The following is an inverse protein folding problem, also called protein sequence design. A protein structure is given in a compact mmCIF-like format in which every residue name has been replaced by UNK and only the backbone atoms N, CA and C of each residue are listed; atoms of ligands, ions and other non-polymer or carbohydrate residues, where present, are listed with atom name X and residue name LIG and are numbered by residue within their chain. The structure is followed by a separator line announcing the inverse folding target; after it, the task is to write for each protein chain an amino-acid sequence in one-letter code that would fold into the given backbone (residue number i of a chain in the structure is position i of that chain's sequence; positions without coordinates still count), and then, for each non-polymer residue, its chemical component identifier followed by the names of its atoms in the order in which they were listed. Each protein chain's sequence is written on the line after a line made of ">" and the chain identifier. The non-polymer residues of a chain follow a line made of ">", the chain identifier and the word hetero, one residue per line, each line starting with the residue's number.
data_IF_539450637578
#
_entry.id   IF_539450637578
#
_cell.length_a   1.000
_cell.length_b   1.000
_cell.length_c   1.000
_cell.angle_alpha   90.00
_cell.angle_beta   90.00
_cell.angle_gamma   90.00
#
_symmetry.space_group_name_H-M   'P 1'
#
loop_
_entity.id
_entity.type
_entity.pdbx_description
1 polymer ?
#
# COMPACT_ATOMS: atom_id res chain seq x y z
N UNK A 1 -1.11 10.81 9.90
CA UNK A 1 -0.23 9.95 9.32
C UNK A 1 -1.45 9.00 8.02
N UNK A 2 -0.84 8.81 7.07
CA UNK A 2 -1.37 7.41 6.36
C UNK A 2 -2.23 6.01 7.33
N UNK A 3 -2.73 5.43 6.56
CA UNK A 3 -3.19 4.64 6.95
C UNK A 3 -3.84 3.59 5.71
N UNK A 4 -3.21 2.16 5.97
CA UNK A 4 -3.93 1.31 4.83
C UNK A 4 -4.23 -0.06 5.74
N UNK A 5 -5.37 -0.87 4.93
CA UNK A 5 -5.71 -2.28 4.84
C UNK A 5 -5.47 -2.88 3.73
N UNK A 6 -5.70 -3.94 4.52
CA UNK A 6 -6.18 -5.26 2.87
C UNK A 6 -6.90 -6.70 3.69
N UNK A 7 -7.18 -6.85 2.73
CA UNK A 7 -7.31 -8.98 2.48
C UNK A 7 -7.44 -9.56 2.10
N UNK A 8 -6.82 -10.59 1.84
CA UNK A 8 -6.57 -11.97 0.52
C UNK A 8 -7.57 -12.96 1.11
N UNK A 9 -8.32 -13.52 0.56
CA UNK A 9 -9.09 -14.25 0.62
C UNK A 9 -9.75 -15.18 -0.37
N UNK A 10 -9.78 -16.63 -0.21
CA UNK A 10 -9.93 -17.82 -1.30
C UNK A 10 -11.03 -17.65 -1.49
N UNK A 11 -12.10 -17.40 -0.55
CA UNK A 11 -13.65 -17.33 -0.46
C UNK A 11 -13.75 -15.66 -1.20
N UNK A 12 -14.02 -15.59 -2.35
CA UNK A 12 -14.28 -14.02 -3.08
C UNK A 12 -15.52 -13.37 -2.59
N UNK A 13 -16.61 -13.94 -1.41
CA UNK A 13 -17.62 -13.01 -1.30
C UNK A 13 -17.09 -11.88 0.17
N UNK A 14 -16.07 -12.22 0.58
CA UNK A 14 -14.94 -11.79 1.75
C UNK A 14 -14.37 -10.07 1.14
N UNK A 15 -14.36 -10.75 0.10
CA UNK A 15 -13.49 -9.05 -0.97
C UNK A 15 -14.77 -8.12 -1.50
N UNK A 16 -15.98 -8.36 -0.93
CA UNK A 16 -16.86 -7.06 -1.04
C UNK A 16 -16.47 -5.74 -0.57
N UNK A 17 -16.97 -5.05 -1.20
CA UNK A 17 -16.51 -3.66 -1.06
C UNK A 17 -16.97 -3.20 0.31
N UNK A 18 -18.30 -3.46 1.24
CA UNK A 18 -18.58 -3.45 2.15
C UNK A 18 -17.12 -3.36 3.37
N UNK A 19 -16.73 -4.75 3.34
CA UNK A 19 -15.83 -5.31 4.11
C UNK A 19 -14.84 -4.50 4.16
N UNK A 20 -14.36 -4.40 3.41
CA UNK A 20 -12.66 -3.86 3.10
C UNK A 20 -13.41 -2.13 3.05
N UNK A 21 -14.44 -1.85 2.50
CA UNK A 21 -14.70 0.11 3.29
C UNK A 21 -14.88 -0.02 4.85
N UNK A 22 -15.61 -0.97 5.81
CA UNK A 22 -15.90 -0.78 7.13
C UNK A 22 -14.29 -0.88 7.64
N UNK A 23 -13.43 -1.88 7.12
CA UNK A 23 -11.69 -1.84 7.63
C UNK A 23 -10.96 -0.55 7.63
N UNK A 24 -11.37 0.56 6.64
CA UNK A 24 -10.91 1.59 5.60
C UNK A 24 -11.24 2.62 6.67
N UNK A 25 -12.55 2.69 6.75
CA UNK A 25 -13.35 3.65 7.47
C UNK A 25 -12.83 3.42 8.96
N UNK A 26 -12.29 2.32 9.99
CA UNK A 26 -12.26 2.22 11.06
C UNK A 26 -10.65 2.91 11.20
N UNK A 27 -10.26 3.34 10.26
CA UNK A 27 -8.89 3.89 10.36
C UNK A 27 -8.94 5.41 9.49
N UNK A 28 -10.49 5.83 9.62
CA UNK A 28 -9.80 7.43 8.86
C UNK A 28 -9.63 8.64 9.66
N UNK A 29 -9.22 8.40 11.11
CA UNK A 29 -8.54 9.65 11.72
C UNK A 29 -7.23 9.57 11.54
N UNK A 30 -6.54 8.62 10.76
CA UNK A 30 -5.15 8.23 10.22
C UNK A 30 -5.00 9.37 8.68
N UNK A 31 -6.02 9.86 8.06
CA UNK A 31 -6.25 10.15 7.16
C UNK A 31 -7.50 10.81 6.48
N UNK A 32 -7.75 11.86 7.02
CA UNK A 32 -8.93 12.29 6.74
C UNK A 32 -9.36 13.13 5.10
N UNK A 33 -7.91 13.62 4.44
CA UNK A 33 -8.18 14.19 3.39
C UNK A 33 -8.30 13.34 1.96
N UNK A 34 -8.23 12.27 1.94
CA UNK A 34 -8.26 11.45 0.68
C UNK A 34 -8.64 9.69 1.33
N UNK A 35 -9.28 9.01 0.43
CA UNK A 35 -9.66 7.75 0.93
C UNK A 35 -9.31 6.79 -0.64
N UNK A 36 -9.17 5.76 -0.39
CA UNK A 36 -8.94 4.83 -1.67
C UNK A 36 -9.45 3.48 -1.55
N UNK A 37 -9.70 2.88 -2.95
CA UNK A 37 -9.81 1.34 -2.72
C UNK A 37 -9.63 1.05 -4.05
N UNK A 38 -8.99 -0.38 -3.85
CA UNK A 38 -8.88 -1.25 -5.14
C UNK A 38 -9.29 -2.31 -4.69
N UNK A 39 -9.26 -3.60 -5.70
CA UNK A 39 -9.90 -5.22 -5.57
C UNK A 39 -9.72 -5.37 -6.32
N UNK A 40 -9.16 -6.97 -6.45
CA UNK A 40 -8.82 -7.79 -7.38
C UNK A 40 -9.83 -9.32 -7.19
N UNK A 41 -10.98 -9.40 -7.74
CA UNK A 41 -11.65 -10.41 -7.28
C UNK A 41 -11.21 -11.46 -7.58
N UNK A 42 -10.72 -11.87 -8.96
CA UNK A 42 -9.89 -12.64 -9.08
C UNK A 42 -8.60 -13.79 -8.75
N UNK A 43 -7.92 -12.59 -8.06
CA UNK A 43 -6.72 -13.68 -7.26
C UNK A 43 -7.37 -12.68 -5.69
N UNK A 44 -8.10 -13.03 -5.47
CA UNK A 44 -8.85 -13.14 -4.07
C UNK A 44 -8.02 -11.98 -3.08
N UNK A 45 -7.97 -10.74 -3.79
CA UNK A 45 -7.57 -9.46 -3.00
C UNK A 45 -7.94 -8.22 -3.11
N UNK A 46 -7.94 -7.26 -1.96
CA UNK A 46 -8.44 -5.92 -1.77
C UNK A 46 -7.76 -5.31 -0.81
N UNK A 47 -7.23 -3.74 -1.28
CA UNK A 47 -6.73 -2.87 -0.65
C UNK A 47 -7.46 -1.49 -0.54
N UNK A 48 -7.33 -1.28 0.88
CA UNK A 48 -8.04 -0.06 1.19
C UNK A 48 -6.69 1.41 1.49
N UNK A 49 -6.92 2.33 1.69
CA UNK A 49 -5.77 3.75 2.11
C UNK A 49 -7.05 5.17 2.47
N UNK A 50 -6.15 5.34 3.47
CA UNK A 50 -6.70 6.38 4.09
C UNK A 50 -5.33 7.48 4.22
N UNK A 51 -5.37 8.57 3.26
CA UNK A 51 -4.57 9.17 2.91
C UNK A 51 -4.88 11.08 3.82
N UNK A 52 -3.42 11.15 4.80
CA UNK A 52 -2.76 12.32 5.08
C UNK A 52 -2.11 12.64 3.91
N UNK A 53 -2.23 13.89 2.96
CA UNK A 53 -1.70 14.58 2.04
C UNK A 53 -0.57 15.51 2.82
N UNK A 54 0.35 15.44 2.40
CA UNK A 54 1.97 16.31 3.11
C UNK A 54 3.05 16.75 2.03
N UNK A 55 3.42 15.64 1.46
CA UNK A 55 4.26 15.95 0.33
C UNK A 55 3.64 16.72 -0.90
N UNK A 56 2.73 16.04 -1.60
CA UNK A 56 1.50 16.40 -2.68
C UNK A 56 0.37 16.32 -2.11
N UNK A 57 0.27 17.30 -2.64
CA UNK A 57 -1.87 17.98 -1.99
C UNK A 57 -2.69 18.30 -3.33
N UNK A 58 -1.69 17.01 -4.24
CA UNK A 58 -3.19 17.04 -5.37
C UNK A 58 -3.43 15.18 -5.45
N UNK A 59 -4.21 15.14 -6.53
CA UNK A 59 -4.72 13.70 -6.64
C UNK A 59 -3.67 12.75 -7.19
N UNK A 60 -2.10 13.46 -7.80
CA UNK A 60 -1.55 12.29 -8.12
C UNK A 60 -1.07 11.69 -7.05
N UNK A 61 -1.17 11.83 -5.30
CA UNK A 61 -0.74 11.16 -4.27
C UNK A 61 -1.33 10.11 -3.94
N UNK A 62 -2.56 9.83 -4.66
CA UNK A 62 -3.87 8.91 -4.13
C UNK A 62 -3.02 7.52 -4.08
N UNK A 63 -4.19 6.80 -3.57
CA UNK A 63 -3.85 5.16 -3.00
C UNK A 63 -5.17 4.88 -2.83
N UNK A 64 -5.25 3.40 -3.07
CA UNK A 64 -4.09 2.91 -3.35
C UNK A 64 -3.22 2.97 -5.21
N UNK A 65 -2.16 3.17 -5.24
CA UNK A 65 -1.17 3.72 -6.67
C UNK A 65 -1.00 2.12 -7.65
N UNK A 66 -1.26 2.72 -8.86
CA UNK A 66 -0.72 1.83 -9.98
C UNK A 66 0.36 2.23 -10.17
N UNK A 67 1.71 1.11 -10.55
CA UNK A 67 2.72 1.15 -11.34
C UNK A 67 2.22 2.13 -12.69
N UNK A 68 2.88 2.51 -13.62
CA UNK A 68 2.82 2.83 -14.71
C UNK A 68 2.36 1.41 -15.98
N UNK A 69 3.00 0.43 -15.61
CA UNK A 69 3.04 -0.88 -16.27
C UNK A 69 1.70 -1.42 -16.09
N UNK A 70 1.01 -0.68 -14.62
CA UNK A 70 -0.19 -2.10 -14.35
C UNK A 70 0.24 -3.04 -13.20
N UNK A 71 1.43 -3.29 -13.40
CA UNK A 71 2.21 -4.59 -12.52
C UNK A 71 1.84 -4.45 -11.18
N UNK A 72 2.14 -3.68 -10.66
CA UNK A 72 2.34 -3.08 -9.14
C UNK A 72 1.12 -2.52 -9.00
N UNK A 73 0.19 -2.48 -7.63
CA UNK A 73 -0.71 -1.97 -6.79
C UNK A 73 -0.10 -1.77 -5.12
N UNK A 74 0.36 -0.20 -5.25
CA UNK A 74 0.69 0.00 -3.92
C UNK A 74 0.02 0.73 -2.75
N UNK A 75 -0.13 0.54 -1.27
CA UNK A 75 -0.57 1.09 -0.42
C UNK A 75 0.78 1.43 0.89
N UNK A 76 0.62 2.84 1.20
CA UNK A 76 1.91 2.83 2.05
C UNK A 76 1.88 4.25 2.81
N UNK A 77 2.36 3.79 4.17
CA UNK A 77 2.26 4.67 4.93
C UNK A 77 3.77 5.13 5.68
N UNK A 78 4.15 6.36 4.92
CA UNK A 78 5.45 6.29 5.62
C UNK A 78 6.18 7.52 4.56
N UNK A 79 7.08 8.20 4.65
CA UNK A 79 8.22 8.51 4.22
C UNK A 79 9.36 8.56 3.92
N UNK A 80 9.38 8.08 2.54
CA UNK A 80 10.84 8.21 1.96
C UNK A 80 11.89 9.70 1.91
N UNK A 81 12.79 9.94 3.22
CA UNK A 81 13.87 10.87 3.20
C UNK A 81 14.19 11.58 1.94
N UNK A 82 14.85 10.00 1.41
CA UNK A 82 16.10 10.32 0.18
C UNK A 82 15.03 10.22 -0.65
N UNK A 83 13.76 10.45 -1.40
CA UNK A 83 13.22 10.04 -2.55
C UNK A 83 13.92 10.86 -3.58
N UNK A 84 14.19 11.95 -3.60
CA UNK A 84 14.86 12.98 -4.10
C UNK A 84 16.38 12.37 -5.14
N UNK A 85 16.94 11.95 -4.31
CA UNK A 85 17.78 11.02 -4.83
C UNK A 85 17.43 9.95 -5.23
N UNK A 86 16.75 9.20 -5.07
CA UNK A 86 16.23 8.28 -5.75
C UNK A 86 15.86 8.64 -7.00
N UNK A 87 14.91 9.48 -6.95
CA UNK A 87 14.37 10.14 -8.46
C UNK A 87 15.82 10.48 -9.16
N UNK A 88 16.78 11.45 -8.87
CA UNK A 88 17.80 11.46 -9.38
C UNK A 88 18.42 10.75 -10.28
N UNK A 89 18.32 9.23 -9.45
CA UNK A 89 19.50 7.80 -9.71
C UNK A 89 18.70 6.95 -11.15
N UNK A 90 17.07 7.27 -10.48
CA UNK A 90 15.84 6.75 -11.95
C UNK A 90 16.09 7.29 -13.42
N UNK A 91 16.68 8.68 -13.29
CA UNK A 91 16.87 9.78 -14.45
C UNK A 91 15.66 10.02 -15.13
N UNK A 92 15.39 9.88 -16.37
CA UNK A 92 14.57 10.51 -17.16
C UNK A 92 13.01 9.57 -16.81
N UNK A 93 11.80 10.14 -16.12
CA UNK A 93 10.95 9.55 -16.33
C UNK A 93 9.87 10.64 -16.79
N UNK A 94 8.69 10.19 -16.65
CA UNK A 94 7.13 11.31 -16.97
C UNK A 94 6.72 11.34 -15.14
N UNK A 95 7.46 12.22 -14.58
CA UNK A 95 6.52 12.07 -13.18
C UNK A 95 5.64 13.00 -12.94
N UNK A 96 4.14 12.34 -12.72
CA UNK A 96 2.90 12.51 -12.28
C UNK A 96 2.46 13.99 -11.15
N UNK A 97 3.57 13.16 -10.35
CA UNK A 97 3.16 13.98 -9.32
C UNK A 97 4.48 14.06 -8.07
N UNK A 98 5.04 14.70 -6.76
CA UNK A 98 5.68 15.09 -6.46
C UNK A 98 5.66 13.85 -5.21
N UNK A 99 4.98 13.21 -4.95
CA UNK A 99 5.14 12.19 -3.94
C UNK A 99 6.46 11.17 -3.81
N UNK A 100 6.80 10.82 -2.79
CA UNK A 100 7.59 9.79 -2.74
C UNK A 100 7.24 8.82 -2.80
N UNK A 101 6.01 8.45 -3.04
CA UNK A 101 4.94 6.93 -3.00
C UNK A 101 5.24 6.63 -4.51
N UNK A 102 5.20 7.07 -5.29
CA UNK A 102 5.44 7.84 -6.69
C UNK A 102 6.60 7.01 -6.97
N UNK A 103 7.82 7.45 -6.61
CA UNK A 103 9.07 7.74 -6.80
C UNK A 103 9.81 6.05 -6.33
N UNK A 104 8.77 5.73 -4.79
CA UNK A 104 9.26 4.15 -4.81
C UNK A 104 8.38 3.09 -5.56
N UNK A 105 7.52 3.85 -5.72
CA UNK A 105 6.68 2.31 -7.04
C UNK A 105 7.03 2.57 -8.37
N UNK A 106 8.01 3.64 -8.76
CA UNK A 106 8.77 3.77 -9.87
C UNK A 106 9.92 3.28 -10.10
N UNK A 107 10.70 2.92 -8.83
CA UNK A 107 12.14 2.44 -8.31
C UNK A 107 11.53 1.18 -8.21
N UNK A 108 10.32 0.55 -7.50
CA UNK A 108 10.36 -0.78 -7.53
C UNK A 108 10.17 -1.42 -8.90
N UNK A 109 9.50 -1.10 -9.74
CA UNK A 109 8.78 -1.03 -11.25
C UNK A 109 10.36 -1.16 -11.80
N UNK A 110 11.15 -0.51 -11.74
CA UNK A 110 12.65 -0.66 -12.51
C UNK A 110 13.51 -1.44 -11.80
N UNK A 111 13.61 -1.42 -10.78
CA UNK A 111 14.99 -2.13 -9.89
C UNK A 111 14.48 -3.50 -9.15
N UNK A 112 13.50 -3.62 -9.00
CA UNK A 112 12.47 -4.63 -8.07
C UNK A 112 13.03 -4.35 -6.83
N UNK A 113 11.48 -4.88 -5.86
CA UNK A 113 11.69 -4.56 -4.56
C UNK A 113 12.91 -4.17 -3.91
N UNK A 114 13.61 -5.68 -3.90
CA UNK A 114 14.58 -5.67 -2.95
C UNK A 114 15.62 -4.59 -2.90
N UNK A 115 15.99 -4.37 -4.18
CA UNK A 115 17.17 -3.43 -4.29
C UNK A 115 16.87 -1.74 -4.38
N UNK A 116 15.59 -1.71 -4.21
CA UNK A 116 15.06 -0.28 -3.94
C UNK A 116 15.02 -0.17 -2.38
N UNK A 117 14.18 -1.22 -1.74
CA UNK A 117 14.24 -1.04 -0.26
C UNK A 117 15.21 -1.08 0.86
N UNK A 118 16.68 -1.78 -0.04
CA UNK A 118 17.62 -1.05 0.26
C UNK A 118 18.59 -0.11 0.08
N UNK A 119 18.01 0.88 -0.59
CA UNK A 119 18.25 2.20 -1.18
C UNK A 119 17.19 3.49 -0.82
N UNK A 120 16.08 2.83 0.26
CA UNK A 120 15.42 3.61 0.88
C UNK A 120 15.75 4.42 2.10
N UNK A 121 15.75 5.72 2.53
CA UNK A 121 16.56 6.30 3.72
C UNK A 121 14.64 6.56 4.32
N UNK A 122 14.59 6.15 5.32
CA UNK A 122 12.95 6.56 5.97
C UNK A 122 12.15 5.58 6.52
N UNK A 123 10.77 6.18 7.34
CA UNK A 123 10.47 5.25 8.38
C UNK A 123 8.91 5.27 7.27
N UNK A 124 8.71 3.60 7.04
CA UNK A 124 7.50 3.01 6.17
C UNK A 124 6.92 1.79 6.61
N UNK A 125 5.64 1.73 6.09
CA UNK A 125 5.09 0.12 5.96
C UNK A 125 4.46 0.62 4.83
N UNK A 126 4.03 -0.84 3.97
CA UNK A 126 3.51 -0.89 3.24
C UNK A 126 2.98 -2.17 2.54
N UNK A 127 2.15 -2.16 1.72
CA UNK A 127 1.46 -3.49 0.66
C UNK A 127 1.54 -3.13 -0.31
N UNK A 128 2.13 -4.60 -1.43
CA UNK A 128 2.07 -3.92 -3.03
C UNK A 128 1.43 -5.46 -2.79
N UNK A 129 1.19 -5.01 -4.18
CA UNK A 129 0.28 -6.62 -4.52
C UNK A 129 1.13 -6.42 -5.96
N UNK A 130 1.38 -7.40 -6.27
CA UNK A 130 2.02 -8.01 -7.86
C UNK A 130 1.03 -8.85 -8.97
N UNK A 131 0.62 -8.17 -10.03
CA UNK A 131 -0.20 -8.92 -10.97
C UNK A 131 0.07 -9.79 -11.57
N UNK A 132 1.89 -9.49 -12.36
CA UNK A 132 2.10 -10.84 -12.68
C UNK A 132 2.56 -11.79 -12.24
N UNK A 133 2.80 -11.93 -10.97
CA UNK A 133 3.07 -12.86 -9.61
C UNK A 133 2.20 -13.58 -9.18
N UNK A 134 1.01 -12.62 -9.00
CA UNK A 134 0.23 -13.31 -8.30
C UNK A 134 0.31 -13.15 -6.72
N UNK A 135 1.69 -12.29 -6.52
CA UNK A 135 1.98 -12.37 -5.26
C UNK A 135 2.07 -10.87 -4.20
N UNK A 136 1.24 -11.03 -2.94
CA UNK A 136 1.03 -10.02 -1.88
C UNK A 136 2.52 -9.63 -1.23
N UNK A 137 2.82 -8.67 -1.23
CA UNK A 137 4.62 -8.18 -0.60
C UNK A 137 3.90 -7.32 0.39
N UNK A 138 4.41 -7.75 1.78
CA UNK A 138 4.80 -6.81 2.89
C UNK A 138 5.97 -6.16 2.91
N UNK A 139 6.13 -4.80 3.53
CA UNK A 139 7.30 -4.24 3.80
C UNK A 139 7.53 -3.26 4.83
N UNK A 140 7.91 -3.22 5.57
CA UNK A 140 8.49 -2.49 7.23
C UNK A 140 9.59 -1.66 7.14
N UNK A 141 9.91 -0.53 7.44
CA UNK A 141 11.46 0.24 8.13
C UNK A 141 11.87 -0.50 8.92
N UNK A 142 13.69 -0.48 8.58
CA UNK A 142 13.97 -1.09 9.53
C UNK A 142 14.30 -0.91 11.49
N UNK A 143 13.62 0.06 11.09
CA UNK A 143 13.41 0.70 12.70
C UNK A 143 12.01 -0.12 13.13
N UNK A 144 10.78 -0.54 12.59
CA UNK A 144 9.88 -0.59 12.71
C UNK A 144 9.03 1.18 12.93
N UNK A 145 9.56 1.61 12.41
CA UNK A 145 8.28 2.92 13.35
C UNK A 145 7.08 3.14 12.33
N UNK A 146 7.26 2.90 11.57
CA UNK A 146 5.35 2.32 11.43
C UNK A 146 5.15 1.12 11.44
N UNK A 147 3.64 1.21 11.86
CA UNK A 147 3.11 0.01 12.57
C UNK A 147 2.17 -0.79 11.41
N UNK A 148 2.61 -1.86 11.22
CA UNK A 148 1.91 -3.19 10.17
C UNK A 148 1.40 -4.25 11.52
N UNK A 149 0.39 -4.42 11.50
CA UNK A 149 -0.16 -5.83 11.45
C UNK A 149 -0.95 -6.49 10.75
N UNK A 150 -0.77 -8.01 10.67
CA UNK A 150 -0.90 -8.92 9.98
C UNK A 150 -1.25 -10.28 10.79
N UNK A 151 -2.52 -11.00 10.39
CA UNK A 151 -2.80 -12.31 10.59
C UNK A 151 -4.19 -13.17 9.84
N UNK A 152 -3.99 -14.59 10.23
CA UNK A 152 -4.81 -14.81 9.71
C UNK A 152 -5.97 -15.12 10.25
N UNK A 153 -7.40 -14.98 9.85
CA UNK A 153 -8.42 -14.89 10.79
C UNK A 153 -8.77 -16.04 9.87
N UNK A 154 -9.20 -17.31 10.91
CA UNK A 154 -9.88 -18.47 10.27
C UNK A 154 -11.25 -18.65 10.94
N UNK A 155 -11.86 -18.98 9.88
CA UNK A 155 -13.44 -19.19 9.93
C UNK A 155 -13.68 -20.58 8.56
N UNK A 156 -13.00 -21.51 8.84
CA UNK A 156 -13.19 -22.63 8.19
C UNK A 156 -13.43 -22.42 6.81
N UNK A 157 -13.99 -22.20 5.97
CA UNK A 157 -14.31 -21.98 4.23
C UNK A 157 -13.92 -20.28 4.12
N UNK A 158 -14.12 -19.17 5.06
CA UNK A 158 -14.12 -18.21 4.86
C UNK A 158 -12.79 -17.74 5.98
N UNK A 159 -12.11 -18.29 6.02
CA UNK A 159 -10.44 -18.13 6.24
C UNK A 159 -9.81 -17.15 5.42
N UNK A 160 -9.51 -15.89 5.63
CA UNK A 160 -8.54 -15.06 5.13
C UNK A 160 -7.50 -14.01 6.21
N UNK A 161 -6.08 -14.01 5.26
CA UNK A 161 -5.39 -12.83 5.50
C UNK A 161 -5.47 -11.22 5.19
N UNK A 162 -5.19 -10.89 6.80
CA UNK A 162 -5.53 -9.42 6.68
C UNK A 162 -4.57 -8.86 7.47
N UNK A 163 -4.43 -7.39 6.94
CA UNK A 163 -3.43 -6.09 7.33
C UNK A 163 -3.92 -5.08 7.11
N UNK A 164 -3.41 -4.52 8.39
CA UNK A 164 -4.07 -2.60 8.60
C UNK A 164 -2.58 -2.29 9.30
N UNK A 165 -2.21 -0.95 8.95
CA UNK A 165 -1.54 -0.28 9.90
C UNK A 165 -2.11 0.05 11.49
N UNK A 166 -3.15 -0.58 11.69
CA UNK A 166 -4.06 -0.41 13.08
C UNK A 166 -5.06 -1.69 13.16
N UNK A 167 -4.23 -2.77 14.56
CA UNK A 167 -4.93 -3.46 14.97
C UNK A 167 -6.44 -3.75 15.08
N UNK A 168 -7.13 -2.52 15.34
CA UNK A 168 -8.46 -2.15 15.44
C UNK A 168 -9.14 -2.45 14.44
N UNK A 169 -8.91 -2.72 12.95
CA UNK A 169 -9.21 -2.87 11.59
C UNK A 169 -9.35 -4.08 11.16
N UNK A 170 -8.57 -5.41 12.06
CA UNK A 170 -8.67 -6.45 12.01
C UNK A 170 -9.78 -6.97 13.08
N UNK A 171 -10.72 -6.63 14.30
CA UNK A 171 -11.40 -7.11 14.84
C UNK A 171 -13.09 -7.65 14.05
#
# INVERSE_FOLDING_TARGET
>A
MCGFVGVMARNKSLLDYSFINNMTNSIDHRGPDDSGFWSNKTAGISLGHRRLAILDLTSAGHQPMHSPSKRYVLVFNGEIYNHGEIRSQLGKHSWIGTSDTETLLTAIERWGIRKTIELCVGMFAFAIWDNSEEELILGRDRMGEKPIYYGWQNNGKNSCFLFSSELKALK
#
